data_IF_899979652224
#
_entry.id   IF_899979652224
#
_cell.length_a   1.000
_cell.length_b   1.000
_cell.length_c   1.000
_cell.angle_alpha   90.00
_cell.angle_beta   90.00
_cell.angle_gamma   90.00
#
_symmetry.space_group_name_H-M   'P 1'
#
loop_
_entity.id
_entity.type
_entity.pdbx_description
1 polymer ?
#
# COMPACT_ATOMS: atom_id res chain seq x y z
N UNK A 1 0.51 6.01 -33.10
CA UNK A 1 0.83 5.93 -32.42
C UNK A 1 -0.49 6.50 -31.04
N UNK A 2 -1.19 6.05 -30.84
CA UNK A 2 -2.21 7.08 -30.11
C UNK A 2 -2.15 6.02 -28.44
N UNK A 3 -1.16 6.93 -27.45
CA UNK A 3 -1.09 6.13 -26.30
C UNK A 3 -1.81 5.67 -25.44
N UNK A 4 -3.29 5.79 -25.66
CA UNK A 4 -4.21 5.73 -24.62
C UNK A 4 -5.22 5.77 -25.09
N UNK A 5 -6.59 4.95 -25.35
CA UNK A 5 -7.84 4.43 -25.37
C UNK A 5 -8.62 5.33 -24.16
N UNK A 6 -9.68 6.39 -24.52
CA UNK A 6 -10.27 7.14 -23.20
C UNK A 6 -10.61 6.67 -21.63
N UNK A 7 -11.17 4.73 -21.95
CA UNK A 7 -10.70 4.37 -20.55
C UNK A 7 -9.37 4.11 -19.89
N UNK A 8 -8.26 4.01 -20.52
CA UNK A 8 -7.15 3.66 -20.31
C UNK A 8 -6.71 4.56 -18.86
N UNK A 9 -6.65 5.71 -19.85
CA UNK A 9 -6.41 7.25 -18.73
C UNK A 9 -7.09 7.66 -17.37
N UNK A 10 -8.11 7.01 -17.60
CA UNK A 10 -8.83 7.12 -16.51
C UNK A 10 -8.06 5.92 -14.94
N UNK A 11 -8.07 5.13 -16.01
CA UNK A 11 -7.47 3.85 -14.69
C UNK A 11 -6.16 4.18 -14.32
N UNK A 12 -5.15 4.76 -15.47
CA UNK A 12 -3.99 5.54 -15.16
C UNK A 12 -4.26 6.03 -14.23
N UNK A 13 -4.72 6.99 -14.03
CA UNK A 13 -4.69 8.47 -13.15
C UNK A 13 -5.21 8.07 -11.78
N UNK A 14 -6.27 6.71 -11.52
CA UNK A 14 -6.37 6.27 -10.61
C UNK A 14 -5.38 5.79 -10.03
N UNK A 15 -4.69 5.24 -10.55
CA UNK A 15 -3.45 4.36 -9.83
C UNK A 15 -2.52 5.10 -9.92
N UNK A 16 -2.11 6.45 -9.98
CA UNK A 16 -1.29 7.07 -9.41
C UNK A 16 -2.08 7.94 -8.63
N UNK A 17 -2.96 8.12 -8.29
CA UNK A 17 -3.53 8.82 -7.25
C UNK A 17 -3.15 8.17 -6.14
N UNK A 18 -3.79 6.65 -6.29
CA UNK A 18 -3.57 5.74 -5.41
C UNK A 18 -1.54 5.33 -5.08
N UNK A 19 -0.93 5.51 -5.89
CA UNK A 19 0.18 5.18 -5.47
C UNK A 19 0.70 6.19 -4.90
N UNK A 20 0.47 7.68 -4.53
CA UNK A 20 0.84 8.81 -3.91
C UNK A 20 0.31 8.75 -2.87
N UNK A 21 -1.02 8.15 -2.86
CA UNK A 21 -1.41 8.06 -1.38
C UNK A 21 -1.23 6.89 -0.29
N UNK A 22 -0.08 5.72 -0.99
CA UNK A 22 -0.23 4.69 -0.40
C UNK A 22 1.72 6.11 -0.12
N UNK A 23 2.22 6.20 -0.50
CA UNK A 23 3.35 6.61 -0.31
C UNK A 23 3.43 7.61 0.72
N UNK A 24 2.56 8.38 0.43
CA UNK A 24 2.16 9.78 1.31
C UNK A 24 1.98 9.13 3.25
N UNK A 25 0.84 8.31 3.01
CA UNK A 25 0.54 6.93 4.15
C UNK A 25 1.95 6.63 4.89
N UNK A 26 2.61 6.13 3.75
CA UNK A 26 4.09 5.28 4.31
C UNK A 26 4.79 6.11 5.14
N UNK A 27 5.11 7.49 4.59
CA UNK A 27 5.79 8.44 5.11
C UNK A 27 5.40 8.87 6.52
N UNK A 28 4.14 8.98 6.75
CA UNK A 28 3.60 10.01 7.63
C UNK A 28 3.34 8.69 8.68
N UNK A 29 3.26 7.57 8.52
CA UNK A 29 3.28 6.30 9.30
C UNK A 29 4.71 6.01 9.54
N UNK A 30 5.82 6.22 8.81
CA UNK A 30 6.97 6.62 9.36
C UNK A 30 7.09 7.80 9.88
N UNK A 31 6.94 8.99 10.01
CA UNK A 31 7.15 10.10 10.96
C UNK A 31 6.39 9.95 12.21
N UNK A 32 5.28 8.86 12.25
CA UNK A 32 4.66 9.38 13.47
C UNK A 32 4.89 8.06 14.70
N UNK A 33 5.97 6.80 14.04
CA UNK A 33 6.65 5.55 14.70
C UNK A 33 7.44 6.69 15.75
N UNK A 34 8.23 7.88 14.91
CA UNK A 34 9.21 8.17 15.15
C UNK A 34 9.08 8.79 16.18
N UNK A 35 7.85 10.03 15.86
CA UNK A 35 8.20 10.97 16.72
C UNK A 35 7.08 10.94 18.33
N UNK A 36 6.25 9.78 18.03
CA UNK A 36 5.24 9.41 19.37
C UNK A 36 5.55 8.22 19.69
N UNK A 37 6.44 8.50 20.89
CA UNK A 37 6.99 7.58 21.79
C UNK A 37 6.18 6.80 22.53
N UNK A 38 4.87 6.73 22.83
CA UNK A 38 3.70 6.59 23.73
C UNK A 38 3.17 5.43 22.67
N UNK A 39 3.40 5.47 21.77
CA UNK A 39 3.11 4.39 20.94
C UNK A 39 4.42 3.62 20.31
N UNK A 40 4.71 2.60 21.27
CA UNK A 40 6.48 2.44 21.19
C UNK A 40 6.50 2.30 19.42
N UNK A 41 7.76 2.17 18.78
CA UNK A 41 7.56 1.17 17.55
C UNK A 41 7.24 -0.35 17.45
N UNK A 42 6.37 -0.53 17.94
CA UNK A 42 5.65 -2.15 18.63
C UNK A 42 5.94 -2.99 16.60
N UNK A 43 5.65 -4.27 16.81
CA UNK A 43 5.37 -4.82 15.54
C UNK A 43 4.24 -4.62 14.86
N UNK A 44 3.31 -4.42 15.39
CA UNK A 44 1.86 -3.38 14.48
C UNK A 44 2.50 -2.09 13.50
N UNK A 45 3.16 -1.71 14.06
CA UNK A 45 3.80 -0.05 13.28
C UNK A 45 4.65 -1.01 11.84
N UNK A 46 5.55 -1.89 12.00
CA UNK A 46 6.55 -2.27 11.34
C UNK A 46 5.14 -3.57 10.00
N UNK A 47 4.52 -4.21 10.61
CA UNK A 47 3.52 -4.59 9.54
C UNK A 47 2.58 -3.68 8.50
N UNK A 48 2.30 -2.31 9.76
CA UNK A 48 1.70 -1.79 8.59
C UNK A 48 2.84 -1.05 7.64
N UNK A 49 3.60 -0.51 8.41
CA UNK A 49 4.06 -0.05 7.44
C UNK A 49 4.82 -0.96 5.42
N UNK A 50 5.33 -2.11 6.23
CA UNK A 50 5.32 -3.20 4.93
C UNK A 50 4.19 -3.50 4.01
N UNK A 51 3.02 -3.73 4.64
CA UNK A 51 1.04 -3.71 4.27
C UNK A 51 1.46 -2.04 3.09
N UNK A 52 1.05 -1.27 3.71
CA UNK A 52 1.65 0.09 2.42
C UNK A 52 2.81 -0.24 1.85
N UNK A 53 3.67 -0.30 1.98
CA UNK A 53 4.82 -0.61 1.11
C UNK A 53 4.42 -1.72 0.17
N UNK A 54 3.68 -2.49 0.38
CA UNK A 54 2.88 -3.39 -0.61
C UNK A 54 1.92 -2.66 -1.24
N UNK A 55 0.81 -2.09 -0.93
CA UNK A 55 0.32 -1.26 -1.68
C UNK A 55 0.43 -0.02 -2.55
N UNK A 56 2.19 0.69 -2.28
CA UNK A 56 3.09 1.10 -3.25
C UNK A 56 3.39 0.42 -4.49
N UNK A 57 3.51 -0.76 -4.64
CA UNK A 57 4.08 -1.88 -5.34
C UNK A 57 2.72 -2.43 -5.97
N UNK A 58 2.02 -2.58 -5.77
CA UNK A 58 0.60 -2.89 -6.21
C UNK A 58 0.51 -1.78 -7.07
N UNK A 59 0.23 -0.61 -7.07
CA UNK A 59 0.16 0.94 -7.49
C UNK A 59 0.80 1.05 -8.76
N UNK A 60 1.90 0.80 -8.72
CA UNK A 60 3.49 0.11 -9.43
C UNK A 60 3.06 -0.30 -10.45
N UNK A 61 2.46 -1.57 -9.98
CA UNK A 61 2.47 -2.62 -11.14
C UNK A 61 1.00 -2.38 -12.14
N UNK A 62 0.05 -2.05 -11.34
CA UNK A 62 -0.67 -1.42 -12.08
C UNK A 62 -0.63 -0.24 -13.09
N UNK A 63 0.12 0.26 -12.91
CA UNK A 63 0.67 1.91 -13.70
C UNK A 63 1.20 1.40 -14.50
N UNK A 64 2.58 0.23 -14.40
CA UNK A 64 2.99 -0.33 -15.24
C UNK A 64 2.68 -1.67 -16.54
N UNK A 65 1.32 -2.51 -16.25
CA UNK A 65 0.46 -2.59 -16.46
C UNK A 65 -0.23 -1.56 -17.20
N UNK A 66 -0.95 -1.21 -17.19
CA UNK A 66 -1.43 0.06 -18.59
C UNK A 66 -0.65 0.75 -19.95
N UNK A 67 0.82 0.25 -19.95
CA UNK A 67 1.67 0.96 -20.81
C UNK A 67 1.87 -0.58 -22.01
N UNK A 68 1.14 -1.34 -21.81
CA UNK A 68 1.06 -2.68 -23.00
C UNK A 68 2.11 -3.31 -23.00
N UNK A 69 2.97 -3.76 -22.18
CA UNK A 69 4.15 -4.77 -22.53
C UNK A 69 3.77 -6.07 -22.72
N UNK A 70 3.88 -6.78 -24.07
CA UNK A 70 3.19 -8.04 -24.68
C UNK A 70 3.71 -9.40 -23.34
N UNK A 71 5.14 -9.20 -23.14
CA UNK A 71 5.48 -10.03 -22.51
C UNK A 71 5.79 -10.11 -20.90
N UNK A 72 5.33 -8.86 -20.44
CA UNK A 72 5.30 -8.95 -19.36
C UNK A 72 3.81 -8.51 -18.37
N UNK A 73 2.72 -8.20 -19.37
CA UNK A 73 1.42 -7.92 -18.60
C UNK A 73 1.09 -9.26 -17.92
N UNK A 74 1.30 -10.21 -18.26
CA UNK A 74 0.58 -11.02 -17.30
C UNK A 74 1.20 -11.61 -15.59
N UNK A 75 2.74 -11.22 -15.83
CA UNK A 75 3.57 -11.18 -14.79
C UNK A 75 3.31 -9.33 -13.95
N UNK A 76 3.13 -8.36 -14.34
CA UNK A 76 2.31 -7.30 -13.81
C UNK A 76 0.62 -7.58 -13.08
N UNK A 77 -0.11 -8.35 -13.49
CA UNK A 77 -1.06 -8.90 -13.10
C UNK A 77 -1.23 -9.47 -12.36
N UNK A 78 -0.16 -10.49 -11.88
CA UNK A 78 0.13 -11.33 -11.08
C UNK A 78 0.73 -10.61 -9.73
N UNK A 79 1.68 -9.54 -9.92
CA UNK A 79 2.33 -9.14 -9.24
C UNK A 79 1.32 -7.78 -8.45
N UNK A 80 0.42 -6.80 -9.35
CA UNK A 80 -0.46 -6.79 -8.70
C UNK A 80 -1.45 -7.05 -7.89
N UNK A 81 -2.12 -8.44 -8.23
CA UNK A 81 -3.19 -8.99 -7.48
C UNK A 81 -2.31 -9.66 -5.99
N UNK A 82 -0.76 -10.28 -6.07
CA UNK A 82 0.14 -10.22 -5.20
C UNK A 82 -0.20 -9.34 -3.63
N UNK A 83 0.35 -8.26 -4.52
CA UNK A 83 0.44 -7.08 -3.52
C UNK A 83 -0.50 -6.24 -3.16
N UNK A 84 -1.46 -6.33 -3.92
CA UNK A 84 -2.79 -5.66 -3.45
C UNK A 84 -2.96 -6.54 -2.11
N UNK A 85 -3.28 -8.40 -2.40
CA UNK A 85 -3.86 -8.68 -1.10
C UNK A 85 -3.07 -9.01 0.02
N UNK A 86 -1.81 -8.71 -0.41
CA UNK A 86 -0.78 -8.73 0.71
C UNK A 86 -0.90 -7.43 1.83
N UNK A 87 -0.92 -6.23 1.00
CA UNK A 87 -0.97 -4.93 1.23
C UNK A 87 -2.34 -4.84 2.36
N UNK A 88 -3.67 -5.57 1.79
CA UNK A 88 -4.82 -5.57 2.87
C UNK A 88 -4.47 -6.50 4.08
N UNK A 89 -3.76 -7.61 4.12
CA UNK A 89 -3.39 -8.26 5.08
C UNK A 89 -3.08 -7.71 6.16
N UNK A 90 -1.57 -7.60 5.72
CA UNK A 90 -0.89 -6.81 6.61
C UNK A 90 -1.45 -5.52 7.15
N UNK A 91 -1.83 -4.65 6.42
CA UNK A 91 -2.79 -3.41 7.05
C UNK A 91 -3.54 -4.05 7.83
N UNK A 92 -4.53 -5.01 7.62
CA UNK A 92 -5.54 -5.28 8.76
C UNK A 92 -5.07 -6.03 10.07
N UNK A 93 -3.96 -6.99 9.57
CA UNK A 93 -3.46 -7.42 10.74
C UNK A 93 -2.81 -6.45 11.49
N UNK A 94 -1.97 -5.09 11.27
CA UNK A 94 -1.17 -3.65 11.86
C UNK A 94 -2.69 -3.21 12.61
N UNK A 95 -3.77 -3.12 12.08
CA UNK A 95 -4.51 -2.60 12.96
C UNK A 95 -5.07 -3.08 14.18
N UNK A 96 -5.21 -4.47 13.51
CA UNK A 96 -5.75 -5.15 14.81
C UNK A 96 -4.71 -5.62 16.28
N UNK A 97 -3.19 -5.47 15.47
CA UNK A 97 -2.21 -5.36 16.77
C UNK A 97 -2.36 -4.17 17.59
N UNK A 98 -2.26 -3.28 16.60
CA UNK A 98 -2.17 -1.69 17.27
C UNK A 98 -3.38 -1.32 18.17
N UNK A 99 -4.53 -1.68 17.84
CA UNK A 99 -6.03 -2.18 18.78
C UNK A 99 -5.68 -3.34 20.27
N UNK A 100 -5.08 -3.88 19.80
CA UNK A 100 -4.73 -4.72 21.17
C UNK A 100 -3.92 -4.43 21.70
N UNK A 101 -2.45 -3.58 21.16
CA UNK A 101 -1.45 -2.81 22.00
C UNK A 101 -2.07 -1.61 22.38
N UNK A 102 -3.11 -0.44 22.39
CA UNK A 102 -4.06 0.49 22.77
C UNK A 102 -4.33 -0.13 23.73
N UNK A 103 -5.62 -1.46 24.02
CA UNK A 103 -6.42 -1.79 24.74
C UNK A 103 -5.60 -1.85 26.29
N UNK A 104 -4.31 -2.67 25.77
CA UNK A 104 -3.62 -2.62 27.06
C UNK A 104 -2.99 -2.12 27.79
N UNK A 105 -2.89 -0.83 27.06
CA UNK A 105 -1.98 0.72 27.60
C UNK A 105 -3.05 1.26 28.29
N UNK A 106 -4.72 1.14 27.91
CA UNK A 106 -5.32 1.94 28.81
C UNK A 106 -6.25 1.08 29.63
N UNK A 107 -5.86 -0.31 30.00
CA UNK A 107 -6.15 -1.14 31.00
C UNK A 107 -7.35 -1.60 30.48
N UNK A 108 -7.84 -1.87 29.96
CA UNK A 108 -9.45 -2.31 29.27
C UNK A 108 -9.25 -3.42 29.01
#
# INVERSE_FOLDING_TARGET
MAIFETPDIYLFVIEIISFLGFTTAFFMTSILSKNYPKIPRTKSWIIIQTGLFCGILHSLFDILDTFDFETLSDWFDLFDGLFFFTAIALIAIGLLLTSTEGKKQWGL
#
